data_IF_452403121122
#
_entry.id   IF_452403121122
#
_cell.length_a   1.000
_cell.length_b   1.000
_cell.length_c   1.000
_cell.angle_alpha   90.00
_cell.angle_beta   90.00
_cell.angle_gamma   90.00
#
_symmetry.space_group_name_H-M   'P 1'
#
loop_
_entity.id
_entity.type
_entity.pdbx_description
1 polymer ?
#
# COMPACT_ATOMS: atom_id res chain seq x y z
N UNK A 1 -7.53 11.33 40.63
CA UNK A 1 -8.41 11.34 39.49
C UNK A 1 -8.84 12.30 39.04
N UNK A 2 -8.20 13.32 37.83
CA UNK A 2 -8.79 14.44 37.50
C UNK A 2 -9.41 14.38 36.22
N UNK A 3 -10.36 15.22 35.70
CA UNK A 3 -11.56 15.14 34.97
C UNK A 3 -10.60 15.33 33.40
N UNK A 4 -10.55 14.53 32.49
CA UNK A 4 -10.00 15.22 30.99
C UNK A 4 -11.29 15.92 30.81
N UNK A 5 -11.55 17.28 30.76
CA UNK A 5 -12.50 18.37 29.99
C UNK A 5 -11.73 18.37 28.39
N UNK A 6 -12.63 17.49 27.84
CA UNK A 6 -11.88 17.92 26.03
C UNK A 6 -12.85 18.94 25.71
N UNK A 7 -12.59 20.47 25.77
CA UNK A 7 -12.81 21.37 24.95
C UNK A 7 -12.28 21.41 23.59
N UNK A 8 -13.38 21.39 23.13
CA UNK A 8 -13.81 21.81 21.27
C UNK A 8 -13.48 23.09 20.94
N UNK A 9 -12.47 23.22 20.04
CA UNK A 9 -12.45 24.77 19.69
C UNK A 9 -12.73 24.49 18.22
N UNK A 10 -13.85 25.23 17.82
CA UNK A 10 -14.21 25.33 16.59
C UNK A 10 -13.10 25.61 15.87
N UNK A 11 -12.93 25.21 14.64
CA UNK A 11 -11.71 25.87 13.77
C UNK A 11 -13.15 26.02 12.64
N UNK A 12 -13.25 27.79 12.76
CA UNK A 12 -13.89 28.07 11.55
C UNK A 12 -12.64 28.06 10.19
N UNK A 13 -12.64 27.39 9.79
CA UNK A 13 -12.06 28.20 7.94
C UNK A 13 -12.11 26.86 6.96
N UNK A 14 -12.41 27.11 5.82
CA UNK A 14 -12.37 25.51 5.07
C UNK A 14 -11.24 24.56 4.58
N UNK A 15 -11.17 23.53 5.19
CA UNK A 15 -10.39 22.51 5.44
C UNK A 15 -10.98 21.53 4.91
N UNK A 16 -11.24 21.02 3.67
CA UNK A 16 -11.91 19.57 3.82
C UNK A 16 -11.49 18.57 3.99
N UNK A 17 -11.65 17.65 4.13
CA UNK A 17 -11.03 16.20 4.76
C UNK A 17 -9.80 15.79 3.59
N UNK A 18 -9.94 16.25 2.90
CA UNK A 18 -8.83 15.79 1.36
C UNK A 18 -7.69 16.30 1.65
N UNK A 19 -7.44 17.50 2.56
CA UNK A 19 -6.23 18.28 2.48
C UNK A 19 -5.48 17.58 3.79
N UNK A 20 -5.87 17.45 4.69
CA UNK A 20 -5.30 17.18 5.87
C UNK A 20 -4.76 15.42 5.90
N UNK A 21 -3.00 15.45 5.68
CA UNK A 21 -2.20 14.25 5.83
C UNK A 21 -2.75 13.39 7.74
N UNK A 22 -2.56 14.23 8.29
CA UNK A 22 -3.19 13.65 9.66
C UNK A 22 -3.29 14.91 10.89
N UNK A 23 -3.58 14.12 12.00
CA UNK A 23 -3.37 14.68 13.54
C UNK A 23 -2.42 14.64 14.26
N UNK A 24 -1.86 15.84 15.23
CA UNK A 24 -0.47 15.40 16.27
C UNK A 24 -1.14 15.68 17.20
N UNK A 25 -1.43 14.47 17.80
CA UNK A 25 -1.84 14.75 19.68
C UNK A 25 -0.99 15.16 20.27
N UNK A 26 -1.17 16.13 21.27
CA UNK A 26 0.06 16.79 22.07
C UNK A 26 -1.07 16.78 23.56
N UNK A 27 -0.29 16.54 24.85
CA UNK A 27 -0.50 16.72 25.73
C UNK A 27 -0.88 18.43 26.03
N UNK A 28 -1.90 18.97 26.24
CA UNK A 28 -1.99 20.42 26.49
C UNK A 28 -1.30 21.50 27.19
N UNK A 29 -0.66 20.70 28.50
CA UNK A 29 0.02 21.24 29.43
C UNK A 29 1.72 20.93 29.09
N UNK A 30 2.11 20.05 27.98
CA UNK A 30 3.41 19.77 28.17
C UNK A 30 4.38 20.80 27.73
N UNK A 31 5.77 20.97 28.74
CA UNK A 31 6.15 21.30 27.93
C UNK A 31 7.36 20.91 26.67
N UNK A 32 8.07 21.91 25.90
CA UNK A 32 8.76 21.23 25.18
C UNK A 32 9.72 20.60 25.48
N UNK A 33 9.62 19.01 25.16
CA UNK A 33 10.58 18.33 25.70
C UNK A 33 11.66 17.43 24.06
N UNK A 34 12.67 18.44 23.93
CA UNK A 34 13.27 17.86 22.94
C UNK A 34 14.21 16.60 23.05
N UNK A 35 14.10 15.85 22.42
CA UNK A 35 14.44 14.04 21.95
C UNK A 35 13.83 12.97 22.75
N UNK A 36 12.58 13.84 23.14
CA UNK A 36 11.09 12.71 23.55
C UNK A 36 10.51 12.43 22.93
N UNK A 37 9.63 11.25 22.51
CA UNK A 37 8.39 10.91 21.70
C UNK A 37 7.36 10.89 22.91
N UNK A 38 6.77 12.03 22.80
CA UNK A 38 5.60 12.75 23.54
C UNK A 38 4.45 12.58 22.57
N UNK A 39 4.41 13.23 20.98
CA UNK A 39 3.24 13.37 20.43
C UNK A 39 2.98 11.96 19.76
N UNK A 40 1.86 11.90 19.47
CA UNK A 40 1.38 11.00 18.77
C UNK A 40 0.84 11.31 17.37
N UNK A 41 1.01 11.11 16.35
CA UNK A 41 1.44 11.32 15.20
C UNK A 41 0.13 10.53 14.46
N UNK A 42 -1.31 10.82 14.25
CA UNK A 42 -2.13 9.87 13.90
C UNK A 42 -2.29 10.26 12.26
N UNK A 43 -2.12 9.45 11.60
CA UNK A 43 -2.28 9.78 9.64
C UNK A 43 -3.26 9.22 9.21
N UNK A 44 -4.37 9.30 8.28
CA UNK A 44 -5.10 8.89 7.69
C UNK A 44 -4.85 7.90 6.65
N UNK A 45 -4.90 6.40 6.37
CA UNK A 45 -4.07 5.91 5.40
C UNK A 45 -5.34 5.44 4.71
N UNK A 46 -4.94 6.30 3.21
CA UNK A 46 -5.57 5.48 2.08
C UNK A 46 -5.78 4.16 1.42
N UNK A 47 -6.42 3.19 1.20
CA UNK A 47 -6.23 2.05 0.71
C UNK A 47 -6.47 2.00 -0.80
N UNK A 48 -5.78 1.35 -1.77
CA UNK A 48 -5.98 1.33 -3.38
C UNK A 48 -5.91 -0.16 -3.45
N UNK A 49 -6.31 -0.23 -4.51
CA UNK A 49 -6.54 -1.68 -5.37
C UNK A 49 -5.14 -1.52 -5.80
N UNK A 50 -4.52 -3.00 -6.16
CA UNK A 50 -3.23 -3.36 -6.95
C UNK A 50 -3.73 -4.68 -7.52
N UNK A 51 -2.98 -5.23 -8.23
CA UNK A 51 -2.90 -6.41 -9.10
C UNK A 51 -1.29 -7.45 -8.24
N UNK A 52 -1.56 -8.19 -8.07
CA UNK A 52 -0.51 -9.35 -7.52
C UNK A 52 -0.31 -9.68 -8.88
N UNK A 53 0.84 -9.69 -9.30
CA UNK A 53 1.81 -10.10 -10.61
C UNK A 53 2.87 -10.99 -10.12
N UNK A 54 3.34 -10.64 -9.00
CA UNK A 54 4.51 -11.49 -7.89
C UNK A 54 4.75 -11.83 -6.83
N UNK A 55 5.10 -13.31 -5.91
CA UNK A 55 5.11 -13.23 -4.78
C UNK A 55 7.07 -13.22 -4.40
N UNK A 56 7.53 -13.05 -3.28
CA UNK A 56 8.57 -13.95 -2.75
C UNK A 56 8.34 -15.17 -2.07
N UNK A 57 8.49 -16.09 -2.04
CA UNK A 57 8.44 -17.47 -1.50
C UNK A 57 7.88 -18.46 -2.31
N UNK A 58 7.09 -19.19 -1.74
CA UNK A 58 6.09 -20.55 -3.34
C UNK A 58 4.80 -20.19 -2.32
N UNK A 59 4.11 -20.39 -3.90
CA UNK A 59 2.65 -20.40 -3.84
C UNK A 59 1.48 -20.71 -2.85
N UNK A 60 2.55 -21.87 -2.16
CA UNK A 60 1.79 -22.35 -0.39
C UNK A 60 2.04 -21.16 0.57
N UNK A 61 3.43 -20.48 0.63
CA UNK A 61 3.58 -19.79 1.21
C UNK A 61 4.01 -18.83 0.83
N UNK A 62 3.46 -17.93 0.34
CA UNK A 62 3.82 -16.32 0.01
C UNK A 62 4.56 -15.23 1.26
N UNK A 63 5.38 -14.96 1.23
CA UNK A 63 5.73 -13.93 2.14
C UNK A 63 5.63 -12.43 2.19
N UNK A 64 5.82 -12.30 0.95
CA UNK A 64 5.76 -10.32 0.04
C UNK A 64 4.78 -10.81 -1.10
N UNK A 65 4.29 -9.51 -1.79
CA UNK A 65 3.57 -9.74 -2.65
C UNK A 65 4.04 -8.69 -3.38
N UNK A 66 4.45 -8.61 -4.74
CA UNK A 66 5.13 -7.60 -5.72
C UNK A 66 3.83 -7.29 -6.52
N UNK A 67 3.51 -6.17 -6.33
CA UNK A 67 2.30 -5.41 -6.69
C UNK A 67 2.28 -4.87 -8.21
N UNK A 68 1.74 -4.55 -8.78
CA UNK A 68 1.25 -4.29 -10.35
C UNK A 68 -0.16 -3.10 -10.61
N UNK A 69 0.12 -2.42 -11.38
CA UNK A 69 -1.08 -1.88 -12.09
C UNK A 69 -0.96 -1.24 -13.52
N UNK A 70 -2.37 -1.95 -14.41
CA UNK A 70 -1.68 -1.48 -15.96
C UNK A 70 -1.84 -0.34 -16.32
N UNK A 71 -1.10 0.29 -17.59
CA UNK A 71 -0.58 1.89 -17.92
C UNK A 71 -1.78 1.81 -18.79
N UNK A 72 -1.66 3.27 -19.28
CA UNK A 72 -3.05 2.98 -20.50
C UNK A 72 -2.58 2.02 -21.92
N UNK A 73 -1.69 1.88 -22.00
CA UNK A 73 -0.98 0.91 -23.16
C UNK A 73 -1.32 -0.58 -22.71
N UNK A 74 -2.31 -0.61 -21.59
CA UNK A 74 -1.82 -2.49 -21.21
C UNK A 74 -1.06 -3.01 -20.65
N UNK A 75 0.14 -2.14 -20.15
CA UNK A 75 1.38 -2.84 -19.87
C UNK A 75 1.39 -2.73 -18.33
N UNK A 76 1.61 -3.88 -17.60
CA UNK A 76 1.64 -4.42 -16.12
C UNK A 76 2.90 -3.89 -15.42
N UNK A 77 2.88 -2.51 -14.99
CA UNK A 77 4.01 -1.91 -14.69
C UNK A 77 3.84 -2.18 -13.15
N UNK A 78 5.34 -2.46 -12.44
CA UNK A 78 5.41 -2.61 -11.17
C UNK A 78 5.78 -1.38 -10.77
N UNK A 79 4.52 -1.59 -9.26
CA UNK A 79 4.31 -0.03 -8.21
C UNK A 79 4.81 0.33 -6.83
N UNK A 80 5.09 -1.57 -6.83
CA UNK A 80 6.04 -1.49 -5.49
C UNK A 80 5.95 -3.13 -4.99
N UNK A 81 5.96 -3.16 -3.07
CA UNK A 81 5.92 -4.87 -2.59
C UNK A 81 5.14 -4.62 -1.39
N UNK A 82 4.65 -5.71 -1.04
CA UNK A 82 3.64 -5.57 0.45
C UNK A 82 5.38 -5.32 1.10
N UNK A 83 5.03 -5.45 2.52
CA UNK A 83 5.85 -5.67 4.13
C UNK A 83 5.73 -7.81 3.93
N UNK A 84 6.29 -7.92 4.79
CA UNK A 84 5.68 -9.39 5.34
C UNK A 84 4.67 -9.63 5.68
N UNK A 85 3.59 -10.58 4.95
CA UNK A 85 2.99 -11.02 4.90
C UNK A 85 2.29 -11.36 6.51
N UNK A 86 1.14 -11.48 7.01
CA UNK A 86 1.15 -11.83 8.50
C UNK A 86 0.53 -13.39 8.27
N UNK A 87 1.13 -14.34 9.07
CA UNK A 87 0.56 -15.63 8.58
C UNK A 87 -0.77 -15.91 8.11
N UNK A 88 -2.16 -15.43 8.80
CA UNK A 88 -3.08 -15.56 8.39
C UNK A 88 -3.16 -15.17 6.96
N UNK A 89 -3.27 -13.99 6.76
CA UNK A 89 -2.76 -13.60 5.04
C UNK A 89 -2.31 -14.39 4.45
N UNK A 90 -1.40 -14.50 4.30
CA UNK A 90 -0.54 -15.67 3.64
C UNK A 90 -1.01 -16.60 3.53
N UNK A 91 -1.85 -17.47 4.05
CA UNK A 91 -2.81 -18.75 3.93
C UNK A 91 -3.49 -18.39 3.02
N UNK A 92 -4.48 -17.38 3.15
CA UNK A 92 -5.86 -16.68 2.80
C UNK A 92 -4.96 -16.16 1.14
N UNK A 93 -4.00 -15.94 1.09
CA UNK A 93 -3.38 -15.44 -0.62
C UNK A 93 -3.12 -17.08 -1.17
N UNK A 94 -2.16 -17.79 -0.77
CA UNK A 94 -1.84 -18.74 -1.19
C UNK A 94 -3.02 -19.84 -1.57
N UNK A 95 -4.44 -19.55 -1.04
CA UNK A 95 -5.67 -20.06 -1.27
C UNK A 95 -5.84 -19.69 -2.99
N UNK A 96 -5.24 -18.72 -3.26
CA UNK A 96 -6.14 -17.88 -4.63
C UNK A 96 -4.86 -17.92 -5.21
N UNK A 97 -3.45 -17.93 -5.30
CA UNK A 97 -2.26 -17.80 -6.01
C UNK A 97 -2.57 -19.13 -7.52
N UNK A 98 -2.31 -18.41 -8.08
CA UNK A 98 -2.32 -19.62 -9.65
C UNK A 98 -0.76 -19.14 -10.41
N UNK A 99 -0.19 -20.28 -10.54
CA UNK A 99 1.00 -20.08 -11.04
C UNK A 99 1.05 -19.27 -12.43
N UNK A 100 2.24 -18.35 -12.71
CA UNK A 100 1.96 -17.75 -13.75
C UNK A 100 2.02 -18.55 -15.29
N UNK A 101 1.18 -17.70 -16.36
CA UNK A 101 1.35 -18.84 -17.51
C UNK A 101 2.55 -18.16 -18.51
N UNK A 102 2.91 -19.13 -19.23
CA UNK A 102 4.38 -18.78 -20.35
C UNK A 102 3.93 -17.39 -21.15
N UNK A 103 4.38 -16.24 -21.67
CA UNK A 103 4.54 -15.29 -21.39
C UNK A 103 3.57 -14.41 -20.64
N UNK A 104 4.17 -14.13 -19.68
CA UNK A 104 4.01 -13.94 -17.88
C UNK A 104 4.50 -11.98 -18.30
N UNK A 105 4.05 -11.02 -18.44
CA UNK A 105 4.04 -9.31 -18.61
C UNK A 105 5.73 -9.58 -18.38
N UNK A 106 5.87 -9.77 -16.89
CA UNK A 106 6.98 -9.87 -16.14
C UNK A 106 8.03 -10.77 -15.97
N UNK A 107 7.83 -11.64 -17.44
CA UNK A 107 8.68 -12.54 -17.72
C UNK A 107 10.28 -12.04 -18.04
N UNK A 108 11.25 -12.47 -17.23
CA UNK A 108 12.85 -12.23 -17.67
C UNK A 108 13.15 -10.30 -16.83
N UNK A 109 12.21 -9.90 -16.37
CA UNK A 109 12.28 -8.72 -15.30
C UNK A 109 12.54 -9.69 -14.03
N UNK A 110 13.73 -8.49 -13.62
CA UNK A 110 14.16 -8.43 -12.35
C UNK A 110 13.30 -7.14 -11.55
N UNK A 111 12.91 -7.76 -10.15
CA UNK A 111 12.69 -6.53 -9.23
C UNK A 111 14.03 -6.42 -8.31
N UNK A 112 14.22 -4.66 -8.03
CA UNK A 112 15.26 -4.73 -6.85
C UNK A 112 14.72 -4.54 -5.12
N UNK A 113 15.56 -6.23 -4.82
CA UNK A 113 15.26 -6.07 -3.21
C UNK A 113 15.21 -5.26 -2.06
N UNK A 114 16.07 -3.95 -2.72
CA UNK A 114 15.38 -3.08 -1.55
C UNK A 114 15.97 -1.71 -2.77
N UNK A 115 15.02 -0.26 -2.57
CA UNK A 115 15.90 0.79 -3.47
C UNK A 115 17.57 0.91 -3.18
N UNK A 116 18.02 0.90 -4.73
CA UNK A 116 19.44 1.55 -4.53
C UNK A 116 20.24 0.28 -4.71
N UNK A 117 19.61 -0.82 -4.51
CA UNK A 117 20.24 -2.16 -4.68
C UNK A 117 20.22 -2.67 -5.77
N UNK A 118 21.37 -3.19 -6.44
CA UNK A 118 21.49 -4.30 -7.86
C UNK A 118 20.75 -5.55 -6.97
N UNK A 119 20.82 -5.84 -6.28
CA UNK A 119 20.55 -7.44 -5.45
C UNK A 119 19.11 -7.76 -6.30
N UNK A 120 18.80 -8.43 -6.92
CA UNK A 120 17.59 -9.10 -6.83
C UNK A 120 16.52 -9.80 -6.14
N UNK A 121 15.12 -9.30 -6.29
CA UNK A 121 13.81 -10.17 -5.51
C UNK A 121 13.89 -11.19 -6.17
N UNK A 122 14.32 -12.33 -5.27
CA UNK A 122 13.73 -14.15 -5.78
C UNK A 122 12.22 -13.92 -5.59
N UNK A 123 11.57 -13.81 -6.62
CA UNK A 123 10.65 -13.13 -7.10
C UNK A 123 9.72 -14.70 -7.89
N UNK A 124 8.92 -15.37 -7.75
CA UNK A 124 8.27 -16.29 -8.18
C UNK A 124 6.70 -15.48 -9.17
N UNK A 125 6.77 -15.67 -10.03
CA UNK A 125 6.12 -14.91 -11.05
C UNK A 125 4.20 -15.74 -10.89
N UNK A 126 3.50 -15.10 -10.64
CA UNK A 126 1.93 -15.63 -10.68
C UNK A 126 1.22 -15.34 -10.98
N UNK A 127 0.22 -15.65 -11.90
CA UNK A 127 -1.01 -15.34 -12.53
C UNK A 127 -1.66 -13.61 -12.20
N UNK A 128 -1.84 -12.63 -12.83
CA UNK A 128 -1.68 -11.13 -12.63
C UNK A 128 -3.52 -11.10 -12.62
N UNK A 129 -4.21 -12.21 -11.83
CA UNK A 129 -5.28 -11.86 -12.10
C UNK A 129 -6.38 -11.19 -10.86
N UNK A 130 -5.56 -11.95 -9.57
CA UNK A 130 -5.60 -11.65 -8.34
C UNK A 130 -5.46 -9.90 -7.60
N UNK A 131 -6.40 -9.51 -7.37
CA UNK A 131 -6.27 -7.98 -7.11
C UNK A 131 -6.43 -7.93 -5.44
N UNK A 132 -5.52 -7.14 -5.31
CA UNK A 132 -5.08 -7.00 -3.46
C UNK A 132 -5.75 -5.88 -2.99
N UNK A 133 -6.23 -5.35 -2.40
CA UNK A 133 -6.93 -3.81 -1.56
C UNK A 133 -5.07 -3.49 -0.60
N UNK A 134 -4.74 -2.44 -0.82
CA UNK A 134 -3.59 -2.49 -0.20
C UNK A 134 -3.40 -1.07 0.56
N UNK A 135 -2.79 -0.54 1.63
CA UNK A 135 -2.94 0.77 2.04
C UNK A 135 -1.36 1.20 1.89
N UNK A 136 -0.84 2.26 1.75
CA UNK A 136 0.28 2.98 1.66
C UNK A 136 0.51 4.39 2.03
N UNK A 137 1.36 4.81 2.62
CA UNK A 137 2.13 6.06 3.24
C UNK A 137 1.74 6.87 2.05
N UNK A 138 0.85 7.99 1.96
CA UNK A 138 0.49 8.98 0.61
C UNK A 138 1.91 9.34 -0.33
N UNK A 139 2.94 9.17 0.42
CA UNK A 139 3.91 9.33 -0.56
C UNK A 139 4.39 8.40 -2.08
N UNK A 140 3.63 8.56 -3.16
CA UNK A 140 3.26 7.95 -4.03
C UNK A 140 4.75 9.22 -4.92
N UNK A 141 5.44 8.66 -5.51
CA UNK A 141 6.29 9.38 -6.33
C UNK A 141 5.56 10.32 -7.43
N UNK A 142 6.05 11.29 -8.44
CA UNK A 142 5.23 11.65 -9.60
C UNK A 142 4.88 10.52 -10.65
N UNK A 143 5.56 9.26 -10.39
CA UNK A 143 5.83 8.35 -11.05
C UNK A 143 5.03 6.85 -11.09
N UNK A 144 3.78 6.99 -9.98
CA UNK A 144 3.04 6.08 -9.19
C UNK A 144 3.69 5.02 -8.59
N UNK A 145 5.09 5.07 -8.83
CA UNK A 145 5.87 4.36 -7.30
C UNK A 145 5.38 4.16 -5.91
N UNK A 146 5.60 3.40 -5.08
CA UNK A 146 5.51 3.84 -3.69
C UNK A 146 6.67 3.24 -3.41
N UNK A 147 7.04 4.30 -2.39
CA UNK A 147 7.99 4.68 -1.73
C UNK A 147 8.22 4.35 -0.33
N UNK A 148 7.38 3.86 -0.06
CA UNK A 148 7.17 3.42 1.57
C UNK A 148 6.34 2.50 1.78
N UNK A 149 6.47 1.39 2.91
CA UNK A 149 6.09 0.30 2.94
C UNK A 149 4.47 -0.36 3.13
N UNK A 150 4.01 -0.75 2.04
CA UNK A 150 2.56 -1.30 1.40
C UNK A 150 2.12 -1.96 2.33
N UNK A 151 1.25 -2.04 3.10
CA UNK A 151 0.82 -3.24 3.55
C UNK A 151 -0.71 -3.53 3.27
N UNK A 152 -0.27 -5.11 2.91
CA UNK A 152 -1.85 -5.90 2.66
C UNK A 152 -2.91 -5.67 3.52
N UNK A 153 -4.02 -5.29 3.12
CA UNK A 153 -5.49 -4.86 3.87
C UNK A 153 -6.09 -6.60 3.81
N UNK A 154 -6.31 -7.08 2.21
CA UNK A 154 -7.41 -8.24 1.55
C UNK A 154 -7.32 -8.31 1.11
N UNK A 155 -7.99 -9.64 -0.18
CA UNK A 155 -8.06 -9.82 -1.41
C UNK A 155 -9.41 -9.16 -1.80
N UNK A 156 -9.67 -8.91 -2.69
CA UNK A 156 -10.65 -8.33 -3.82
C UNK A 156 -11.30 -9.19 -4.55
N UNK A 157 -11.74 -10.44 -3.78
CA UNK A 157 -12.31 -11.21 -4.69
C UNK A 157 -13.54 -11.10 -5.73
N UNK A 158 -14.10 -9.96 -5.11
CA UNK A 158 -15.00 -9.34 -5.66
C UNK A 158 -14.90 -8.34 -6.91
N UNK A 159 -13.54 -7.68 -7.16
CA UNK A 159 -12.63 -7.31 -8.27
C UNK A 159 -12.11 -7.79 -8.91
N UNK A 160 -11.71 -7.70 -10.32
CA UNK A 160 -11.24 -7.43 -11.48
C UNK A 160 -9.80 -6.85 -11.77
N UNK A 161 -9.45 -7.27 -12.58
CA UNK A 161 -7.95 -6.29 -12.96
C UNK A 161 -8.79 -5.06 -13.24
N UNK A 162 -10.23 -4.67 -14.23
CA UNK A 162 -10.21 -3.41 -14.81
C UNK A 162 -10.91 -2.89 -13.52
N UNK A 163 -11.19 -3.16 -12.72
CA UNK A 163 -11.67 -2.04 -11.47
C UNK A 163 -10.20 -1.07 -10.91
N UNK A 164 -9.12 -2.09 -10.84
CA UNK A 164 -7.91 -1.57 -10.44
C UNK A 164 -7.21 0.45 -11.19
N UNK A 165 -7.01 0.65 -10.58
CA UNK A 165 -6.86 2.28 -10.96
C UNK A 165 -5.81 2.45 -11.93
N UNK A 166 -5.44 2.72 -13.00
CA UNK A 166 -5.08 2.72 -14.09
C UNK A 166 -3.51 3.63 -13.64
N UNK A 167 -1.95 3.44 -13.92
CA UNK A 167 -0.80 3.54 -13.54
C UNK A 167 -0.95 5.30 -14.31
N UNK A 168 -1.11 6.40 -13.58
CA UNK A 168 -0.67 7.73 -14.51
C UNK A 168 -2.45 8.38 -14.61
N UNK A 169 -3.17 7.34 -14.33
CA UNK A 169 -4.64 8.07 -14.27
C UNK A 169 -4.83 8.86 -12.52
N UNK A 170 -4.72 10.03 -12.19
CA UNK A 170 -4.42 10.41 -11.32
C UNK A 170 -5.49 9.73 -9.81
N UNK A 171 -4.72 9.23 -9.01
CA UNK A 171 -5.57 8.42 -8.28
C UNK A 171 -6.63 8.92 -7.58
N UNK A 172 -7.77 8.95 -8.39
CA UNK A 172 -8.72 10.10 -7.76
C UNK A 172 -9.19 9.06 -6.41
N UNK A 173 -9.29 10.16 -5.10
CA UNK A 173 -9.52 10.20 -3.77
C UNK A 173 -10.88 9.68 -3.94
N UNK A 174 -10.93 8.25 -3.90
CA UNK A 174 -12.45 7.52 -3.71
C UNK A 174 -13.59 8.90 -2.49
N UNK A 175 -14.18 9.37 -3.13
CA UNK A 175 -15.24 10.14 -2.46
C UNK A 175 -16.15 9.56 -2.08
N UNK A 176 -16.39 9.72 -0.45
CA UNK A 176 -17.49 9.40 0.22
C UNK A 176 -17.31 10.57 1.38
#
# INVERSE_FOLDING_TARGET
>A
MIPAVCRWGEVSGGWGPDRIEGIVAKRAISPYWGRQRIWTKIRRRDTTETIVGAITGTLTRPQLLVLGCYDQDSRLCAVGRTVPLRPDAARQVAEHLTAAAPGHPWEGVRFAATWGSRDALDATLVHPDLVAEVSADRAIDRGGVFRHPIRFQRLRLDATMEDVPRFGAGLSAAAG
#
